data_IF_789133926857
#
_entry.id   IF_789133926857
#
_cell.length_a   1.000
_cell.length_b   1.000
_cell.length_c   1.000
_cell.angle_alpha   90.00
_cell.angle_beta   90.00
_cell.angle_gamma   90.00
#
_symmetry.space_group_name_H-M   'P 1'
#
loop_
_entity.id
_entity.type
_entity.pdbx_description
1 polymer ?
#
# COMPACT_ATOMS: atom_id res chain seq x y z
N UNK A 1 -1.55 -10.34 17.54
CA UNK A 1 -0.79 -9.30 17.07
C UNK A 1 -1.21 -8.72 15.57
N UNK A 2 -1.09 -9.48 14.39
CA UNK A 2 -1.03 -9.92 12.82
C UNK A 2 -2.16 -8.37 12.70
N UNK A 3 -2.89 -8.65 12.82
CA UNK A 3 -4.53 -8.36 12.31
C UNK A 3 -4.34 -6.35 13.30
N UNK A 4 -3.37 -6.00 14.24
CA UNK A 4 -3.68 -4.84 14.74
C UNK A 4 -2.31 -4.22 14.28
N UNK A 5 -1.20 -4.71 14.17
CA UNK A 5 0.43 -3.81 13.51
C UNK A 5 0.30 -4.80 11.87
N UNK A 6 0.14 -5.35 11.93
CA UNK A 6 0.54 -5.33 10.09
C UNK A 6 -0.35 -5.66 9.36
N UNK A 7 -1.85 -5.68 9.70
CA UNK A 7 -2.84 -5.79 8.78
C UNK A 7 -4.11 -4.27 8.58
N UNK A 8 -3.76 -3.45 9.99
CA UNK A 8 -4.64 -2.08 9.93
C UNK A 8 -3.93 -1.19 9.57
N UNK A 9 -2.29 -0.99 9.56
CA UNK A 9 -1.90 -0.08 8.85
C UNK A 9 -2.33 0.36 7.68
N UNK A 10 -2.24 -0.47 6.43
CA UNK A 10 -2.75 -0.16 5.40
C UNK A 10 -3.87 0.26 4.86
N UNK A 11 -5.23 -0.45 5.87
CA UNK A 11 -6.39 0.44 5.43
C UNK A 11 -6.16 1.36 6.31
N UNK A 12 -5.81 2.10 7.12
CA UNK A 12 -5.72 3.22 8.01
C UNK A 12 -4.79 4.25 7.02
N UNK A 13 -3.96 3.82 6.32
CA UNK A 13 -3.18 4.58 5.53
C UNK A 13 -3.81 5.01 4.29
N UNK A 14 -4.65 3.78 3.95
CA UNK A 14 -5.24 4.25 2.92
C UNK A 14 -6.62 4.74 3.20
N UNK A 15 -7.52 5.03 4.24
CA UNK A 15 -8.53 5.94 4.60
C UNK A 15 -7.82 7.49 4.78
N UNK A 16 -6.64 7.39 5.32
CA UNK A 16 -6.25 8.97 5.82
C UNK A 16 -5.75 9.80 5.10
N UNK A 17 -4.74 9.28 3.86
CA UNK A 17 -3.98 9.64 2.75
C UNK A 17 -4.45 9.40 0.81
N UNK A 18 -5.20 7.91 1.30
CA UNK A 18 -5.51 8.35 -0.35
C UNK A 18 -6.78 9.33 -0.99
N UNK A 19 -6.23 10.09 -2.01
CA UNK A 19 -6.96 10.27 -2.46
C UNK A 19 -7.49 10.04 -3.60
N UNK A 20 -8.43 9.68 -4.11
CA UNK A 20 -8.91 9.95 -5.63
C UNK A 20 -8.80 10.96 -6.59
N UNK A 21 -8.98 11.73 -6.66
CA UNK A 21 -8.61 13.12 -7.24
C UNK A 21 -7.88 14.28 -6.69
N UNK A 22 -6.83 15.00 -6.92
CA UNK A 22 -6.11 16.15 -6.75
C UNK A 22 -7.18 17.14 -6.04
N UNK A 23 -7.61 18.19 -5.04
CA UNK A 23 -8.61 18.81 -4.52
C UNK A 23 -8.81 19.86 -5.24
N UNK A 24 -8.00 20.29 -6.16
CA UNK A 24 -7.87 21.25 -7.26
C UNK A 24 -8.72 21.22 -8.82
N UNK A 25 -8.36 19.45 -8.97
CA UNK A 25 -9.57 18.97 -10.07
C UNK A 25 -10.97 18.80 -9.63
N UNK A 26 -11.23 18.30 -8.19
CA UNK A 26 -12.00 18.05 -7.91
C UNK A 26 -13.41 19.03 -7.56
N UNK A 27 -12.70 19.83 -7.22
CA UNK A 27 -13.31 21.65 -6.93
C UNK A 27 -13.50 21.93 -8.64
N UNK A 28 -12.56 21.78 -9.45
CA UNK A 28 -12.68 22.51 -10.92
C UNK A 28 -14.03 21.34 -11.90
N UNK A 29 -14.17 20.12 -11.61
CA UNK A 29 -15.27 19.09 -11.97
C UNK A 29 -15.85 18.85 -11.11
N UNK A 30 -16.99 19.52 -11.19
CA UNK A 30 -18.31 18.69 -9.80
C UNK A 30 -18.60 17.46 -10.70
N UNK A 31 -18.91 17.87 -11.64
CA UNK A 31 -19.37 16.20 -12.69
C UNK A 31 -19.22 15.14 -12.45
N UNK A 32 -17.65 15.21 -11.58
CA UNK A 32 -17.30 14.20 -11.21
C UNK A 32 -17.91 13.54 -9.73
N UNK A 33 -18.68 14.49 -8.74
CA UNK A 33 -19.27 14.31 -7.40
C UNK A 33 -20.20 12.80 -7.65
N UNK A 34 -21.32 13.44 -8.46
CA UNK A 34 -22.41 12.45 -8.59
C UNK A 34 -22.09 10.71 -9.07
N UNK A 35 -21.06 10.53 -10.19
CA UNK A 35 -20.45 9.06 -10.05
C UNK A 35 -19.73 8.86 -8.91
N UNK A 36 -18.67 9.37 -8.57
CA UNK A 36 -17.93 8.64 -7.36
C UNK A 36 -18.76 8.67 -5.91
N UNK A 37 -19.55 9.89 -6.03
CA UNK A 37 -20.62 9.45 -4.67
C UNK A 37 -22.40 8.57 -4.16
N UNK A 38 -22.38 7.93 -5.48
CA UNK A 38 -23.22 6.77 -5.97
C UNK A 38 -22.72 5.59 -5.01
N UNK A 39 -23.26 5.04 -3.57
CA UNK A 39 -22.85 4.07 -2.76
C UNK A 39 -22.63 2.59 -3.77
N UNK A 40 -23.39 2.23 -4.74
CA UNK A 40 -23.14 1.57 -5.43
C UNK A 40 -21.80 1.52 -6.47
N UNK A 41 -20.84 2.10 -6.49
CA UNK A 41 -19.82 1.90 -7.22
C UNK A 41 -18.67 1.25 -6.00
N UNK A 42 -18.22 1.80 -4.96
CA UNK A 42 -17.30 1.02 -3.85
C UNK A 42 -17.80 0.15 -2.77
N UNK A 43 -19.25 0.55 -2.69
CA UNK A 43 -19.67 -0.29 -1.37
C UNK A 43 -20.96 -0.85 -2.15
N UNK A 44 -21.00 -1.87 -2.76
CA UNK A 44 -21.94 -2.98 -3.30
C UNK A 44 -21.82 -4.16 -2.50
N UNK A 45 -23.01 -4.90 -2.23
CA UNK A 45 -22.94 -6.19 -2.17
C UNK A 45 -22.27 -7.08 -2.66
N UNK A 46 -22.59 -7.22 -4.03
CA UNK A 46 -21.74 -8.36 -5.12
C UNK A 46 -20.80 -7.95 -5.03
N UNK A 47 -20.03 -6.73 -4.85
CA UNK A 47 -18.41 -6.69 -4.60
C UNK A 47 -17.95 -6.83 -3.91
N UNK A 48 -18.32 -6.26 -2.14
CA UNK A 48 -18.02 -6.82 -1.00
C UNK A 48 -17.99 -8.52 -1.06
N UNK A 49 -18.97 -9.58 -1.65
CA UNK A 49 -18.96 -10.79 -2.08
C UNK A 49 -18.09 -11.55 -2.87
N UNK A 50 -17.57 -10.18 -4.02
CA UNK A 50 -16.00 -11.05 -4.67
C UNK A 50 -15.17 -10.95 -3.73
N UNK A 51 -14.72 -9.64 -3.04
CA UNK A 51 -13.68 -9.79 -2.26
C UNK A 51 -13.06 -10.94 -1.64
N UNK A 52 -14.34 -10.96 -0.65
CA UNK A 52 -14.47 -12.00 0.22
C UNK A 52 -13.81 -13.51 -0.27
N UNK A 53 -14.70 -14.01 -1.48
CA UNK A 53 -14.28 -14.96 -2.31
C UNK A 53 -13.33 -14.91 -2.96
N UNK A 54 -12.56 -13.80 -3.03
CA UNK A 54 -11.18 -13.46 -3.45
C UNK A 54 -10.30 -14.04 -2.56
N UNK A 55 -10.71 -13.67 -1.39
CA UNK A 55 -9.38 -13.57 0.21
C UNK A 55 -9.51 -14.87 -0.30
N UNK A 56 -10.98 -16.14 -0.16
CA UNK A 56 -10.62 -17.63 -0.01
C UNK A 56 -10.34 -17.87 -0.49
N UNK A 57 -10.44 -17.72 -1.82
CA UNK A 57 -9.48 -18.52 -3.06
C UNK A 57 -7.94 -18.62 -2.74
N UNK A 58 -7.47 -16.97 -2.61
CA UNK A 58 -6.14 -16.85 -2.48
C UNK A 58 -5.53 -17.63 -1.23
N UNK A 59 -6.56 -17.46 -0.26
CA UNK A 59 -6.21 -18.31 0.93
C UNK A 59 -5.89 -19.81 0.81
N UNK A 60 -6.88 -20.14 0.10
CA UNK A 60 -6.67 -22.03 -0.14
C UNK A 60 -5.31 -21.81 -0.99
N UNK A 61 -5.47 -20.83 -2.21
CA UNK A 61 -4.17 -21.09 -3.18
C UNK A 61 -2.18 -20.76 -2.22
N UNK A 62 -2.51 -20.09 -1.55
CA UNK A 62 -1.64 -20.00 -0.26
C UNK A 62 -1.60 -21.42 0.64
N UNK A 63 -2.15 -22.21 0.88
CA UNK A 63 -2.51 -23.43 2.02
C UNK A 63 -1.87 -24.84 0.97
N UNK A 64 -2.91 -24.73 0.50
CA UNK A 64 -3.21 -25.46 -0.59
C UNK A 64 -1.31 -26.18 -1.47
N UNK A 65 -0.96 -25.20 -1.73
CA UNK A 65 0.74 -25.56 -2.41
C UNK A 65 1.22 -26.26 -1.40
N UNK A 66 2.12 -24.76 -0.51
CA UNK A 66 2.20 -25.27 0.80
C UNK A 66 2.35 -26.94 1.29
N UNK A 67 1.08 -26.86 1.61
CA UNK A 67 0.72 -28.71 2.40
C UNK A 67 1.51 -29.52 1.16
N UNK A 68 0.89 -29.54 0.14
CA UNK A 68 1.55 -30.57 -0.89
C UNK A 68 3.08 -30.47 -1.33
N UNK A 69 3.73 -29.41 -1.62
CA UNK A 69 5.24 -29.28 -1.55
C UNK A 69 5.66 -29.21 -0.44
N UNK A 70 5.37 -29.04 0.94
CA UNK A 70 6.10 -29.10 2.01
C UNK A 70 5.97 -30.02 2.83
N UNK A 71 5.07 -30.03 3.46
CA UNK A 71 4.88 -30.44 4.59
C UNK A 71 4.34 -31.78 4.42
N UNK A 72 3.84 -32.26 3.36
CA UNK A 72 3.43 -33.64 3.07
C UNK A 72 4.70 -34.61 2.78
N UNK A 73 5.81 -34.11 2.24
CA UNK A 73 6.91 -34.56 1.96
C UNK A 73 7.98 -34.23 2.99
N UNK A 74 7.73 -33.55 4.19
CA UNK A 74 8.38 -33.27 5.50
C UNK A 74 9.58 -32.69 5.27
N UNK A 75 9.89 -31.59 4.00
CA UNK A 75 10.94 -31.16 3.76
C UNK A 75 10.15 -29.86 3.88
N UNK A 76 10.89 -29.44 4.86
CA UNK A 76 10.99 -27.79 5.24
C UNK A 76 12.40 -27.62 4.87
N UNK A 77 13.41 -28.52 5.59
CA UNK A 77 14.69 -27.97 5.61
C UNK A 77 15.16 -28.88 4.69
N UNK A 78 15.98 -28.00 3.39
CA UNK A 78 16.89 -29.10 2.60
C UNK A 78 18.26 -29.48 3.60
N UNK A 79 18.44 -28.93 4.33
CA UNK A 79 19.95 -29.03 5.04
C UNK A 79 20.18 -30.18 6.50
N UNK A 80 19.01 -30.04 7.05
CA UNK A 80 18.89 -30.70 8.16
C UNK A 80 17.88 -32.28 8.23
N UNK A 81 17.46 -32.50 7.45
CA UNK A 81 17.07 -33.48 7.91
C UNK A 81 15.60 -33.92 8.85
N UNK A 82 15.01 -32.68 9.36
CA UNK A 82 14.35 -32.51 10.41
C UNK A 82 13.03 -32.47 10.09
N UNK A 83 11.81 -33.01 10.92
CA UNK A 83 10.90 -32.84 10.01
C UNK A 83 10.44 -31.55 10.50
N UNK A 84 10.06 -30.44 9.85
CA UNK A 84 9.12 -29.45 10.01
C UNK A 84 8.05 -29.25 11.26
N UNK A 85 7.79 -28.59 11.88
CA UNK A 85 6.69 -28.68 13.25
C UNK A 85 5.75 -27.45 12.40
N UNK A 86 4.76 -27.10 13.16
CA UNK A 86 3.10 -26.75 12.90
C UNK A 86 3.84 -24.91 12.80
N UNK A 87 4.54 -24.56 13.34
CA UNK A 87 4.73 -23.34 13.64
C UNK A 87 5.93 -22.73 12.62
N UNK A 88 6.52 -23.69 12.20
CA UNK A 88 7.53 -23.43 10.63
C UNK A 88 6.93 -23.27 9.52
N UNK A 89 5.51 -24.34 9.27
CA UNK A 89 5.05 -24.18 8.22
C UNK A 89 4.06 -22.84 8.28
N UNK A 90 3.28 -22.65 9.60
CA UNK A 90 2.70 -21.14 9.92
C UNK A 90 3.51 -20.17 9.62
N UNK A 91 5.07 -20.04 10.17
CA UNK A 91 6.08 -18.76 9.96
C UNK A 91 5.99 -18.53 8.17
N UNK A 92 6.26 -19.81 7.39
CA UNK A 92 6.35 -19.39 5.73
C UNK A 92 4.86 -19.14 5.40
N UNK A 93 3.76 -19.43 5.66
CA UNK A 93 2.11 -19.22 5.37
C UNK A 93 2.64 -17.53 5.69
N UNK A 94 1.79 -17.08 6.68
CA UNK A 94 2.27 -16.27 7.12
C UNK A 94 3.29 -15.21 6.61
N UNK A 95 4.22 -14.89 6.45
CA UNK A 95 5.15 -14.28 5.90
C UNK A 95 4.54 -14.03 4.18
N UNK A 96 4.26 -15.04 3.75
CA UNK A 96 3.65 -15.05 2.56
C UNK A 96 2.58 -14.10 1.93
N UNK A 97 1.76 -14.46 3.04
CA UNK A 97 0.58 -13.43 2.86
C UNK A 97 0.50 -12.43 3.51
N UNK A 98 1.11 -11.93 3.90
CA UNK A 98 1.34 -10.16 4.63
C UNK A 98 2.13 -9.63 3.35
N UNK A 99 3.27 -10.38 3.13
CA UNK A 99 4.38 -9.26 2.22
C UNK A 99 3.43 -9.78 0.97
N UNK A 100 2.81 -10.49 0.59
CA UNK A 100 2.04 -10.19 -0.87
C UNK A 100 0.43 -9.11 -0.49
N UNK A 101 0.38 -9.07 0.47
CA UNK A 101 -1.36 -7.78 1.02
C UNK A 101 -0.54 -6.82 1.30
N UNK A 102 0.73 -6.68 1.57
CA UNK A 102 1.91 -5.24 1.85
C UNK A 102 2.03 -4.70 0.40
N UNK A 103 2.46 -5.20 -0.23
CA UNK A 103 2.72 -5.42 -1.99
C UNK A 103 1.79 -5.25 -2.58
N UNK A 104 0.26 -5.65 -2.87
CA UNK A 104 -0.45 -5.80 -3.14
C UNK A 104 -1.15 -4.07 -3.09
N UNK A 105 -1.43 -4.03 -2.13
CA UNK A 105 -2.03 -2.85 -1.75
C UNK A 105 -0.68 -1.87 -2.13
N UNK A 106 -0.25 -1.43 -1.80
CA UNK A 106 1.18 -0.83 -2.38
C UNK A 106 0.93 -0.22 -4.16
N UNK A 107 1.07 -1.57 -4.65
CA UNK A 107 0.63 -1.59 -6.15
C UNK A 107 -0.64 -0.64 -6.79
N UNK A 108 -1.75 -1.06 -5.84
CA UNK A 108 -3.03 -0.69 -5.76
C UNK A 108 -3.71 0.62 -5.91
N UNK A 109 -3.12 1.39 -5.10
CA UNK A 109 -3.05 2.84 -4.88
C UNK A 109 -2.58 3.86 -5.41
N UNK A 110 -3.56 4.54 -6.06
CA UNK A 110 -3.35 5.84 -7.15
C UNK A 110 -3.48 6.81 -7.11
N UNK A 111 -2.96 7.33 -5.54
CA UNK A 111 -2.01 8.30 -5.65
C UNK A 111 -0.64 8.17 -4.35
N UNK A 112 0.08 7.95 -5.05
CA UNK A 112 1.67 8.13 -4.39
C UNK A 112 1.71 9.33 -3.81
N UNK A 113 1.80 9.44 -1.76
CA UNK A 113 2.54 9.88 -1.02
C UNK A 113 3.74 9.21 -1.14
N UNK A 114 5.07 10.31 -0.91
CA UNK A 114 6.37 9.75 0.07
C UNK A 114 5.84 9.21 1.06
N UNK A 115 4.84 9.99 1.67
CA UNK A 115 5.10 8.97 3.44
C UNK A 115 4.34 7.57 3.57
N UNK A 116 3.32 7.58 2.10
CA UNK A 116 3.01 6.01 1.82
C UNK A 116 3.30 5.01 1.40
N UNK A 117 4.75 5.32 0.59
CA UNK A 117 5.41 5.01 0.15
C UNK A 117 6.54 4.28 1.04
N UNK A 118 7.07 5.45 2.15
CA UNK A 118 7.79 5.07 3.25
C UNK A 118 7.51 4.02 4.12
N UNK A 119 5.88 4.28 4.59
CA UNK A 119 5.35 3.52 5.51
C UNK A 119 5.63 2.61 5.42
N UNK A 120 4.49 1.92 4.09
CA UNK A 120 4.64 0.80 3.38
C UNK A 120 5.65 -0.26 3.32
N UNK A 121 7.25 0.64 2.87
CA UNK A 121 8.17 0.08 3.11
C UNK A 121 9.16 -0.34 4.08
N UNK A 122 8.46 0.56 5.44
CA UNK A 122 8.82 0.41 6.76
C UNK A 122 8.24 -1.22 7.17
N UNK A 123 6.54 -1.37 6.73
CA UNK A 123 5.89 -2.32 7.11
C UNK A 123 7.21 -3.65 6.30
N UNK A 124 7.13 -3.98 5.26
CA UNK A 124 7.63 -4.53 4.31
C UNK A 124 9.07 -5.14 5.42
N UNK A 125 9.83 -4.15 5.98
CA UNK A 125 11.29 -4.32 6.55
C UNK A 125 10.89 -4.82 7.64
N UNK A 126 9.82 -4.28 9.36
CA UNK A 126 9.03 -4.72 10.27
C UNK A 126 9.01 -6.11 10.30
N UNK A 127 8.39 -6.66 9.34
CA UNK A 127 7.44 -7.49 9.54
C UNK A 127 8.99 -9.08 9.76
N UNK A 128 9.80 -9.12 8.95
CA UNK A 128 10.95 -10.54 9.05
C UNK A 128 11.39 -10.11 10.27
N UNK A 129 12.06 -8.73 10.15
CA UNK A 129 12.87 -8.06 11.39
C UNK A 129 11.76 -8.54 12.73
N UNK A 130 10.63 -8.57 13.00
CA UNK A 130 9.83 -8.33 13.92
C UNK A 130 9.91 -9.74 14.28
N UNK A 131 9.03 -10.66 13.36
CA UNK A 131 10.03 -12.21 13.45
C UNK A 131 11.35 -12.82 14.07
N UNK A 132 12.18 -12.25 13.42
CA UNK A 132 13.13 -12.52 14.25
C UNK A 132 13.84 -12.32 15.74
N UNK A 133 12.97 -10.92 15.73
CA UNK A 133 13.19 -10.35 17.32
C UNK A 133 12.15 -11.42 18.24
N UNK A 134 11.12 -11.66 17.81
CA UNK A 134 10.53 -12.58 18.46
C UNK A 134 10.49 -13.88 18.57
N UNK A 135 10.83 -14.90 17.59
CA UNK A 135 11.82 -16.04 17.83
C UNK A 135 13.28 -15.89 18.52
N UNK A 136 13.73 -14.88 18.88
CA UNK A 136 15.08 -14.93 19.72
C UNK A 136 15.02 -15.16 21.12
N UNK A 137 13.30 -14.46 21.42
CA UNK A 137 12.92 -14.42 22.76
C UNK A 137 12.52 -15.40 23.25
N UNK A 138 13.33 -15.95 24.25
CA UNK A 138 12.74 -17.50 24.89
C UNK A 138 11.42 -17.52 26.04
N UNK A 139 11.06 -16.40 26.78
CA UNK A 139 10.11 -16.42 27.54
C UNK A 139 9.40 -14.88 27.20
N UNK A 140 8.58 -15.04 26.49
CA UNK A 140 7.57 -13.44 26.48
C UNK A 140 6.33 -14.06 26.49
N UNK A 141 5.57 -13.35 27.55
CA UNK A 141 4.28 -13.87 28.31
C UNK A 141 4.28 -15.44 28.32
N UNK A 142 5.08 -16.03 28.51
CA UNK A 142 4.95 -17.58 28.58
C UNK A 142 6.17 -17.91 27.92
N UNK A 143 6.04 -19.82 27.51
CA UNK A 143 6.56 -20.52 27.09
C UNK A 143 6.46 -20.33 25.11
N UNK A 144 7.57 -19.60 24.98
CA UNK A 144 7.65 -19.82 23.60
C UNK A 144 8.15 -20.93 22.59
N UNK A 145 7.23 -21.57 22.03
CA UNK A 145 7.58 -22.89 21.20
C UNK A 145 8.12 -22.58 19.57
N UNK A 146 8.35 -20.88 19.44
CA UNK A 146 8.79 -20.58 18.02
C UNK A 146 10.40 -20.21 18.02
N UNK A 147 11.12 -20.85 19.16
CA UNK A 147 12.25 -20.40 19.85
C UNK A 147 13.24 -20.61 18.44
N UNK A 148 13.96 -19.52 17.70
CA UNK A 148 14.83 -19.94 16.59
C UNK A 148 14.27 -20.40 15.41
N UNK A 149 12.80 -20.46 15.04
CA UNK A 149 12.59 -20.98 13.69
C UNK A 149 12.91 -20.10 12.66
N UNK A 150 12.73 -18.58 13.01
CA UNK A 150 12.75 -17.51 11.63
C UNK A 150 14.56 -17.72 11.49
N UNK A 151 15.42 -17.97 12.34
CA UNK A 151 16.95 -18.28 11.50
C UNK A 151 16.82 -19.50 11.28
N UNK A 152 16.59 -20.45 11.05
CA UNK A 152 16.11 -22.11 10.21
C UNK A 152 15.69 -21.82 9.21
N UNK A 153 14.21 -21.07 9.61
CA UNK A 153 13.38 -20.43 7.97
C UNK A 153 14.13 -19.69 6.50
N UNK A 154 14.23 -18.40 7.51
CA UNK A 154 14.96 -17.73 6.31
C UNK A 154 16.48 -18.30 5.68
N UNK A 155 16.98 -19.17 6.42
CA UNK A 155 17.98 -19.86 6.43
C UNK A 155 18.02 -20.55 5.11
N UNK A 156 17.06 -20.92 4.89
CA UNK A 156 16.60 -22.01 3.74
C UNK A 156 16.13 -21.46 2.83
N UNK A 157 16.49 -21.82 1.26
CA UNK A 157 16.61 -21.26 -0.18
C UNK A 157 15.29 -21.79 -0.13
N UNK A 158 14.58 -22.83 -0.09
CA UNK A 158 13.12 -22.91 -0.11
C UNK A 158 11.80 -21.38 0.13
N UNK A 159 11.94 -21.00 1.48
CA UNK A 159 11.25 -19.73 1.80
C UNK A 159 11.31 -18.73 1.03
N UNK A 160 12.85 -18.07 0.09
CA UNK A 160 12.70 -17.31 -0.82
C UNK A 160 11.84 -18.03 -2.08
N UNK A 161 11.91 -19.05 -2.56
CA UNK A 161 11.15 -19.59 -3.67
C UNK A 161 9.41 -19.57 -3.17
N UNK A 162 9.31 -19.88 -2.68
CA UNK A 162 7.96 -19.74 -2.45
C UNK A 162 7.80 -18.08 -2.00
N UNK A 163 8.24 -17.03 -1.35
CA UNK A 163 8.06 -15.71 -1.45
C UNK A 163 8.20 -15.26 -2.70
N UNK A 164 8.81 -15.54 -3.91
CA UNK A 164 9.47 -14.77 -5.10
C UNK A 164 7.82 -15.65 -5.69
N UNK A 165 7.35 -17.27 -6.12
CA UNK A 165 6.58 -17.63 -6.54
C UNK A 165 5.26 -16.57 -6.04
N UNK A 166 5.16 -16.84 -4.74
CA UNK A 166 3.59 -15.77 -4.30
C UNK A 166 3.56 -14.42 -4.67
N UNK A 167 4.88 -13.61 -4.59
CA UNK A 167 4.58 -12.14 -5.07
C UNK A 167 4.48 -12.19 -6.44
N UNK A 168 5.00 -13.30 -7.42
CA UNK A 168 5.28 -13.28 -8.62
C UNK A 168 3.96 -13.59 -9.39
N UNK A 169 2.73 -14.47 -8.72
CA UNK A 169 1.30 -15.27 -8.85
C UNK A 169 0.74 -14.00 -8.94
N UNK A 170 -0.13 -14.23 -7.27
CA UNK A 170 -0.82 -13.22 -6.97
C UNK A 170 -0.26 -11.36 -7.38
N UNK A 171 0.76 -10.99 -7.35
CA UNK A 171 0.55 -9.54 -7.26
C UNK A 171 0.59 -9.10 -8.84
N UNK A 172 1.49 -10.18 -10.19
CA UNK A 172 0.84 -10.03 -11.57
C UNK A 172 -0.56 -10.55 -11.48
N UNK A 173 -1.54 -10.95 -10.80
CA UNK A 173 -2.48 -11.77 -10.86
C UNK A 173 -3.71 -9.96 -10.39
N UNK A 174 -3.34 -9.89 -9.76
CA UNK A 174 -3.87 -8.54 -9.04
C UNK A 174 -3.74 -7.74 -10.02
N UNK A 175 -2.49 -7.42 -10.52
CA UNK A 175 -2.50 -6.22 -11.90
C UNK A 175 -2.64 -6.53 -13.19
N UNK A 176 -2.73 -8.09 -13.63
CA UNK A 176 -3.64 -8.00 -14.84
C UNK A 176 -5.12 -8.38 -14.64
N UNK A 177 -5.57 -8.68 -13.64
CA UNK A 177 -7.37 -8.39 -13.66
C UNK A 177 -7.36 -6.83 -13.39
N UNK A 178 -6.55 -6.08 -12.52
CA UNK A 178 -6.42 -4.61 -12.75
C UNK A 178 -6.59 -3.89 -14.04
N UNK A 179 -5.14 -3.94 -14.98
CA UNK A 179 -5.83 -3.40 -16.66
C UNK A 179 -6.51 -4.76 -17.03
N UNK A 180 -6.96 -5.57 -17.24
CA UNK A 180 -8.30 -6.36 -17.89
C UNK A 180 -9.47 -5.29 -17.53
N UNK A 181 -9.65 -5.28 -16.16
CA UNK A 181 -10.59 -4.11 -16.18
C UNK A 181 -11.08 -2.61 -16.41
N UNK A 182 -9.66 -2.13 -16.52
CA UNK A 182 -8.93 -1.10 -17.22
C UNK A 182 -9.25 -0.66 -18.85
N UNK A 183 -9.04 -2.10 -19.69
CA UNK A 183 -9.23 -2.21 -21.16
C UNK A 183 -10.64 -2.34 -21.14
N UNK A 184 -11.51 -3.25 -20.58
CA UNK A 184 -12.60 -3.70 -21.40
C UNK A 184 -13.71 -2.67 -20.64
N UNK A 185 -13.98 -2.38 -19.48
CA UNK A 185 -14.55 -2.06 -18.64
C UNK A 185 -14.11 -0.59 -17.90
N UNK A 186 -13.45 0.81 -18.78
CA UNK A 186 -12.83 2.04 -18.07
C UNK A 186 -14.11 2.85 -17.45
N UNK A 187 -15.24 2.65 -17.82
CA UNK A 187 -16.52 3.33 -16.92
C UNK A 187 -17.01 2.67 -15.54
N UNK A 188 -16.26 0.82 -15.27
CA UNK A 188 -16.20 0.64 -14.07
C UNK A 188 -14.82 0.76 -13.14
N UNK A 189 -14.30 1.41 -13.65
CA UNK A 189 -12.78 1.68 -12.89
C UNK A 189 -12.45 3.27 -12.07
N UNK A 190 -12.50 3.55 -11.51
CA UNK A 190 -12.31 5.16 -11.10
C UNK A 190 -10.58 5.52 -11.36
N UNK A 191 -9.96 4.81 -11.58
CA UNK A 191 -8.60 5.10 -11.89
C UNK A 191 -8.51 5.16 -13.27
N UNK A 192 -9.38 5.14 -14.36
CA UNK A 192 -9.21 5.17 -15.92
C UNK A 192 -10.28 6.62 -15.79
N UNK A 193 -10.69 6.79 -15.41
CA UNK A 193 -11.70 8.23 -14.99
C UNK A 193 -10.73 9.03 -14.61
N UNK A 194 -9.96 9.15 -13.58
CA UNK A 194 -8.94 9.46 -12.84
C UNK A 194 -7.85 10.31 -13.51
N UNK A 195 -7.57 9.16 -14.61
CA UNK A 195 -6.19 9.51 -15.31
C UNK A 195 -6.20 10.28 -16.55
N UNK A 196 -7.43 9.85 -17.19
CA UNK A 196 -8.37 10.94 -17.97
C UNK A 196 -8.40 11.96 -17.96
N UNK A 197 -8.81 12.38 -16.41
CA UNK A 197 -9.03 14.02 -15.62
C UNK A 197 -8.21 14.41 -15.54
N UNK A 198 -6.40 13.51 -15.25
CA UNK A 198 -5.17 14.07 -14.84
C UNK A 198 -4.63 14.30 -16.40
N UNK A 199 -5.11 14.09 -17.74
CA UNK A 199 -4.81 14.28 -18.54
C UNK A 199 -5.06 15.22 -19.33
N UNK A 200 -6.50 15.65 -18.58
CA UNK A 200 -7.36 16.95 -18.92
C UNK A 200 -7.21 18.11 -19.27
N UNK A 201 -7.48 18.87 -20.05
CA UNK A 201 -6.70 20.81 -20.30
C UNK A 201 -6.97 21.37 -18.99
N UNK A 202 -8.04 21.00 -17.78
CA UNK A 202 -8.07 21.98 -17.03
C UNK A 202 -7.09 21.71 -16.02
N UNK A 203 -6.12 21.02 -15.77
CA UNK A 203 -5.26 20.76 -14.59
C UNK A 203 -3.84 21.82 -15.38
N UNK A 204 -3.56 22.10 -16.78
CA UNK A 204 -2.85 22.81 -17.27
C UNK A 204 -3.68 24.66 -16.57
N UNK A 205 -4.55 24.52 -17.33
CA UNK A 205 -5.71 25.63 -16.74
C UNK A 205 -4.84 26.15 -15.08
N UNK A 206 -5.29 25.35 -14.58
CA UNK A 206 -4.96 25.74 -12.96
C UNK A 206 -3.61 26.21 -12.41
N UNK A 207 -2.79 24.91 -12.69
CA UNK A 207 -1.55 25.44 -12.82
C UNK A 207 -0.92 26.64 -13.15
N UNK A 208 -1.55 27.12 -14.40
CA UNK A 208 -1.19 28.65 -14.53
C UNK A 208 -1.18 29.59 -13.92
N UNK A 209 -3.20 29.37 -13.25
CA UNK A 209 -3.11 30.42 -12.54
C UNK A 209 -3.00 30.30 -11.07
N UNK A 210 -2.12 29.27 -10.49
CA UNK A 210 -1.97 28.84 -9.20
C UNK A 210 -0.40 29.39 -9.27
N UNK A 211 0.52 29.46 -10.41
CA UNK A 211 2.00 30.64 -10.53
C UNK A 211 1.62 31.90 -10.82
N UNK A 212 0.16 32.38 -11.59
CA UNK A 212 0.10 33.64 -11.73
C UNK A 212 -0.14 34.12 -10.27
N UNK A 213 -1.12 33.29 -9.17
CA UNK A 213 -1.38 34.08 -7.72
C UNK A 213 -0.18 33.97 -7.03
N UNK A 214 0.71 32.97 -7.18
CA UNK A 214 2.16 33.34 -6.78
C UNK A 214 2.89 34.22 -6.94
N UNK A 215 2.66 34.57 -8.11
CA UNK A 215 3.40 36.04 -8.79
C UNK A 215 2.88 37.16 -8.22
N UNK A 216 1.57 37.67 -8.07
CA UNK A 216 1.31 38.39 -7.89
C UNK A 216 1.01 38.66 -6.25
N UNK A 217 1.15 37.23 -5.70
CA UNK A 217 1.62 37.49 -3.63
C UNK A 217 2.87 38.13 -3.81
N UNK A 218 3.96 37.12 -4.81
CA UNK A 218 5.19 37.69 -4.40
C UNK A 218 5.46 39.47 -4.58
N UNK A 219 4.97 39.71 -5.70
CA UNK A 219 4.64 40.97 -5.77
C UNK A 219 4.11 41.82 -4.87
N UNK A 220 3.23 41.64 -4.24
CA UNK A 220 1.92 42.59 -3.05
C UNK A 220 3.36 42.25 -1.70
N UNK A 221 3.97 41.63 -1.56
CA UNK A 221 4.80 41.15 -0.47
C UNK A 221 6.08 42.03 -0.22
N UNK A 222 6.71 42.19 -1.99
CA UNK A 222 7.42 43.02 -2.26
C UNK A 222 7.53 44.50 -2.01
N UNK A 223 6.42 44.64 -2.56
CA UNK A 223 5.35 46.28 -2.70
C UNK A 223 5.60 46.71 -1.27
N UNK A 224 4.97 45.74 -0.69
CA UNK A 224 4.82 46.30 1.56
C UNK A 224 6.01 46.26 2.25
N UNK A 225 7.38 45.07 1.62
CA UNK A 225 8.84 45.32 2.04
C UNK A 225 9.41 46.73 1.71
N UNK A 226 9.19 47.26 0.21
CA UNK A 226 9.50 48.38 -0.23
C UNK A 226 8.84 50.05 0.35
N UNK A 227 7.41 49.52 0.31
CA UNK A 227 7.26 50.93 1.79
C UNK A 227 7.50 51.09 3.02
N UNK A 228 7.84 49.77 3.87
CA UNK A 228 8.14 49.82 5.01
C UNK A 228 9.89 50.46 5.15
N UNK A 229 10.73 50.23 3.94
CA UNK A 229 12.15 50.58 4.03
C UNK A 229 11.75 52.02 3.72
N UNK A 230 10.79 52.44 2.96
CA UNK A 230 10.75 54.25 2.40
C UNK A 230 10.07 55.02 3.76
N UNK A 231 9.65 54.17 4.74
CA UNK A 231 8.66 54.73 5.93
C UNK A 231 9.99 54.67 6.68
N UNK A 232 10.89 53.30 6.98
CA UNK A 232 11.71 53.85 7.92
C UNK A 232 13.21 54.87 7.64
N UNK A 233 13.19 55.46 6.59
CA UNK A 233 14.23 56.16 5.53
C UNK A 233 13.43 58.32 5.69
N UNK A 234 12.26 57.90 5.90
CA UNK A 234 11.55 59.05 5.99
C UNK A 234 11.87 59.29 7.59
N UNK A 235 12.15 58.83 8.49
CA UNK A 235 11.51 58.85 9.49
C UNK A 235 12.88 58.92 10.42
N UNK A 236 14.66 58.86 10.00
CA UNK A 236 15.51 59.50 9.96
C UNK A 236 15.57 61.01 10.14
N UNK A 237 15.39 61.14 11.67
CA UNK A 237 15.79 62.72 11.72
C UNK A 237 17.24 63.14 11.14
N UNK A 238 17.15 64.48 10.25
CA UNK A 238 18.15 65.24 10.21
C UNK A 238 18.86 66.18 10.66
#
# INVERSE_FOLDING_TARGET
MYGLFFAALQPLLIGIFDKDVEDEIAESLPALYPPLSRENMYFSAPYIAKWLLDGAVEGACFFFPLIYTVAAHEDVYSKEGWPGGVEEYGLIFFTMIALVADIRVTVTVAYYMVIFAVCMAVEIVVLPAGEFAYTELHNLAGSNWSVHIARKVYGDAKMYIFIFFSIGVFVVYTLATQLYVQMFAPWMNASVAMDAVRRSPFRRLHHIEKERLRREYMERRLMQQLDEVKAKEGAAPA
#
